data_IF_487801346200
#
_entry.id   IF_487801346200
#
_cell.length_a   1.000
_cell.length_b   1.000
_cell.length_c   1.000
_cell.angle_alpha   90.00
_cell.angle_beta   90.00
_cell.angle_gamma   90.00
#
_symmetry.space_group_name_H-M   'P 1'
#
loop_
_entity.id
_entity.type
_entity.pdbx_description
1 polymer ?
#
# COMPACT_ATOMS: atom_id res chain seq x y z
N UNK A 1 12.79 -43.56 -10.23
CA UNK A 1 12.45 -42.09 -10.48
C UNK A 1 11.52 -41.27 -9.62
N UNK A 2 12.73 -41.10 -8.74
CA UNK A 2 12.06 -40.30 -7.25
C UNK A 2 13.18 -39.35 -7.37
N UNK A 3 12.16 -37.83 -7.28
CA UNK A 3 12.81 -36.23 -7.84
C UNK A 3 11.53 -35.49 -8.01
N UNK A 4 10.07 -35.84 -7.40
CA UNK A 4 8.97 -34.74 -7.64
C UNK A 4 8.74 -34.64 -6.49
N UNK A 5 8.69 -34.57 -5.00
CA UNK A 5 8.17 -34.01 -4.02
C UNK A 5 8.39 -32.93 -2.87
N UNK A 6 9.82 -32.94 -3.57
CA UNK A 6 10.70 -31.10 -2.38
C UNK A 6 10.36 -30.30 -2.98
N UNK A 7 10.10 -29.88 -4.12
CA UNK A 7 9.88 -28.28 -4.44
C UNK A 7 8.71 -27.81 -3.73
N UNK A 8 7.44 -28.11 -3.06
CA UNK A 8 6.39 -28.02 -2.90
C UNK A 8 6.68 -27.53 -1.28
N UNK A 9 6.99 -28.41 -0.53
CA UNK A 9 7.74 -28.49 0.51
C UNK A 9 8.45 -27.28 1.20
N UNK A 10 9.51 -26.83 0.43
CA UNK A 10 10.18 -25.53 0.84
C UNK A 10 10.15 -24.37 0.51
N UNK A 11 8.23 -23.99 -0.50
CA UNK A 11 7.93 -23.30 -0.38
C UNK A 11 7.44 -22.52 0.81
N UNK A 12 6.73 -23.21 1.75
CA UNK A 12 5.79 -23.25 2.89
C UNK A 12 6.42 -23.12 3.92
N UNK A 13 7.71 -23.85 4.08
CA UNK A 13 9.00 -23.51 5.22
C UNK A 13 9.71 -21.96 5.38
N UNK A 14 9.64 -21.60 4.15
CA UNK A 14 9.93 -19.87 4.01
C UNK A 14 9.06 -19.32 4.19
N UNK A 15 7.51 -19.57 3.69
CA UNK A 15 6.45 -19.02 4.47
C UNK A 15 6.50 -18.53 5.49
N UNK A 16 6.66 -19.34 6.23
CA UNK A 16 6.35 -19.27 7.70
C UNK A 16 7.44 -18.69 8.92
N UNK A 17 8.77 -18.78 8.12
CA UNK A 17 9.94 -17.35 8.74
C UNK A 17 10.03 -16.00 7.70
N UNK A 18 9.20 -15.77 7.32
CA UNK A 18 9.11 -14.34 6.46
C UNK A 18 8.10 -13.62 7.34
N UNK A 19 7.72 -12.51 7.87
CA UNK A 19 7.22 -11.75 7.96
C UNK A 19 5.67 -11.74 7.23
N UNK A 20 4.40 -12.07 7.52
CA UNK A 20 3.30 -12.59 6.91
C UNK A 20 2.95 -11.01 6.20
N UNK A 21 3.58 -9.61 6.03
CA UNK A 21 2.81 -8.66 5.49
C UNK A 21 4.22 -8.56 4.15
N UNK A 22 5.27 -9.11 4.18
CA UNK A 22 5.50 -9.28 3.11
C UNK A 22 5.57 -10.31 1.87
N UNK A 23 4.73 -11.34 3.04
CA UNK A 23 4.22 -12.28 1.60
C UNK A 23 2.52 -11.84 1.02
N UNK A 24 1.74 -10.73 1.89
CA UNK A 24 0.68 -10.74 1.37
C UNK A 24 0.82 -9.19 0.96
N UNK A 25 1.71 -8.55 0.39
CA UNK A 25 1.60 -7.39 -0.48
C UNK A 25 1.34 -6.52 0.13
N UNK A 26 0.90 -6.33 1.55
CA UNK A 26 0.14 -5.17 2.22
C UNK A 26 0.50 -4.03 2.05
N UNK A 27 -0.01 -3.09 1.59
CA UNK A 27 0.40 -1.80 1.96
C UNK A 27 0.79 -1.33 2.74
N UNK A 28 1.52 -0.38 3.23
CA UNK A 28 1.99 -0.07 3.94
C UNK A 28 2.09 1.44 4.00
N UNK A 29 1.28 2.13 4.81
CA UNK A 29 0.86 3.29 5.11
C UNK A 29 1.72 4.33 5.82
N UNK A 30 2.14 5.34 5.71
CA UNK A 30 2.86 5.92 6.84
C UNK A 30 2.39 7.59 6.88
N UNK A 31 1.58 7.88 8.16
CA UNK A 31 1.26 9.57 8.14
C UNK A 31 2.27 10.44 8.90
N UNK A 32 2.74 11.26 8.66
CA UNK A 32 3.66 11.94 9.25
C UNK A 32 2.86 13.30 9.64
N UNK A 33 2.63 13.49 11.04
CA UNK A 33 1.75 14.61 11.26
C UNK A 33 0.43 14.26 10.82
N UNK A 34 -0.02 15.85 9.93
CA UNK A 34 -1.54 16.25 9.54
C UNK A 34 -1.04 16.43 8.33
N UNK A 35 0.36 16.49 7.73
CA UNK A 35 1.03 16.94 6.29
C UNK A 35 1.35 15.96 5.13
N UNK A 36 1.37 15.00 5.66
CA UNK A 36 2.33 13.96 4.88
C UNK A 36 1.83 12.71 4.90
N UNK A 37 1.35 12.18 3.91
CA UNK A 37 1.44 10.16 3.79
C UNK A 37 1.98 10.03 3.06
N UNK A 38 2.82 9.02 2.97
CA UNK A 38 3.34 7.75 1.98
C UNK A 38 2.93 6.18 2.11
N UNK A 39 2.43 6.10 1.33
CA UNK A 39 1.55 4.53 0.22
C UNK A 39 2.74 3.80 -0.41
N UNK A 40 3.33 2.76 0.53
CA UNK A 40 3.83 1.51 -0.52
C UNK A 40 3.27 0.29 -0.87
N UNK A 41 3.41 -0.02 -1.97
CA UNK A 41 2.23 -1.22 -2.74
C UNK A 41 1.32 -0.81 -3.01
N UNK A 42 1.02 0.36 -3.65
CA UNK A 42 -0.29 1.22 -3.97
C UNK A 42 -0.53 0.19 -5.23
N UNK A 43 -1.60 0.21 -6.08
CA UNK A 43 -1.84 -0.49 -7.39
C UNK A 43 -2.30 0.87 -8.37
N UNK A 44 -1.77 1.98 -7.94
CA UNK A 44 -2.43 3.47 -8.72
C UNK A 44 -3.45 4.21 -7.81
N UNK A 45 -3.56 4.93 -8.68
CA UNK A 45 -4.27 6.45 -8.31
C UNK A 45 -6.16 6.34 -8.80
N UNK A 46 -6.56 6.33 -8.21
CA UNK A 46 -8.69 6.33 -8.97
C UNK A 46 -8.80 7.41 -8.71
N UNK A 47 -8.77 8.22 -7.54
CA UNK A 47 -9.40 9.90 -8.04
C UNK A 47 -8.05 10.64 -7.06
N UNK A 48 -8.00 12.13 -7.76
CA UNK A 48 -7.09 12.77 -7.35
C UNK A 48 -7.77 14.42 -7.71
N UNK A 49 -7.16 15.31 -6.58
CA UNK A 49 -8.34 16.22 -6.30
C UNK A 49 -7.30 16.87 -5.39
N UNK A 50 -7.88 18.83 -5.08
CA UNK A 50 -7.34 19.20 -3.61
C UNK A 50 -7.86 18.91 -2.82
N UNK A 51 -8.81 18.07 -2.45
CA UNK A 51 -9.30 18.13 -1.01
C UNK A 51 -9.67 16.27 -0.84
N UNK A 52 -9.96 15.71 -2.16
CA UNK A 52 -9.94 13.74 -2.12
C UNK A 52 -8.42 13.16 -2.87
N UNK A 53 -7.80 12.00 -2.16
CA UNK A 53 -7.22 11.40 -3.32
C UNK A 53 -7.77 9.76 -2.77
N UNK A 54 -7.85 9.19 -4.19
CA UNK A 54 -8.10 7.74 -3.61
C UNK A 54 -6.82 7.37 -4.16
N UNK A 55 -6.61 6.06 -3.28
CA UNK A 55 -5.49 5.29 -4.24
C UNK A 55 -5.62 3.70 -4.02
N UNK A 56 -5.92 3.08 -4.74
CA UNK A 56 -5.64 1.70 -5.07
C UNK A 56 -4.88 0.90 -4.45
N UNK A 57 -5.41 -0.40 -3.33
CA UNK A 57 -4.16 -1.01 -2.65
C UNK A 57 -4.50 -2.42 -3.00
N UNK A 58 -3.48 -3.29 -2.37
CA UNK A 58 -3.61 -4.53 -2.16
C UNK A 58 -4.77 -4.87 -0.96
N UNK A 59 -5.37 -4.40 -0.67
CA UNK A 59 -6.19 -4.86 0.96
C UNK A 59 -7.81 -3.95 0.49
N UNK A 60 -7.55 -3.03 -0.38
CA UNK A 60 -8.71 -1.86 -0.83
C UNK A 60 -8.23 -1.05 -1.52
N UNK A 61 -9.20 0.26 -1.30
CA UNK A 61 -9.22 1.81 -1.87
C UNK A 61 -8.66 2.29 -0.17
N UNK A 62 -7.99 2.75 -0.24
CA UNK A 62 -7.17 3.76 0.69
C UNK A 62 -7.73 5.62 0.42
N UNK A 63 -8.12 5.87 0.97
CA UNK A 63 -9.50 6.94 0.89
C UNK A 63 -8.83 8.34 1.54
N UNK A 64 -7.75 9.17 0.95
CA UNK A 64 -7.42 10.35 1.74
C UNK A 64 -8.19 11.63 1.15
N UNK A 65 -9.07 12.34 2.67
CA UNK A 65 -9.92 13.79 2.62
C UNK A 65 -8.75 15.02 3.66
N UNK A 66 -9.17 16.02 2.92
CA UNK A 66 -8.14 17.08 3.18
C UNK A 66 -8.13 18.14 2.67
N UNK A 67 -7.19 19.26 2.93
CA UNK A 67 -7.44 20.75 2.31
C UNK A 67 -5.83 20.45 0.97
N UNK A 68 -5.69 20.97 0.17
CA UNK A 68 -4.48 20.99 -0.83
C UNK A 68 -3.48 20.24 -1.13
N UNK A 69 -4.32 18.93 -1.27
CA UNK A 69 -4.13 17.60 -1.43
C UNK A 69 -3.11 17.66 -2.41
N UNK A 70 -2.14 16.99 -2.43
CA UNK A 70 -0.95 17.32 -3.75
C UNK A 70 0.12 15.87 -3.95
N UNK A 71 -0.61 15.26 -5.22
CA UNK A 71 1.00 14.35 -4.95
C UNK A 71 2.17 14.65 -5.74
N UNK A 72 3.27 14.49 -4.90
CA UNK A 72 4.73 14.87 -5.05
C UNK A 72 5.04 14.14 -5.75
N UNK A 73 4.83 12.80 -5.50
CA UNK A 73 6.17 11.42 -5.81
C UNK A 73 5.05 10.68 -6.14
N UNK A 74 5.12 9.89 -7.81
CA UNK A 74 4.44 8.41 -7.95
C UNK A 74 5.36 7.52 -8.78
N UNK A 75 5.99 6.76 -7.79
CA UNK A 75 6.37 6.02 -8.83
C UNK A 75 5.77 4.16 -8.63
N UNK A 76 6.56 3.32 -9.03
CA UNK A 76 5.66 2.09 -9.56
C UNK A 76 5.02 1.66 -7.79
N UNK A 77 5.36 1.67 -6.79
CA UNK A 77 5.21 1.25 -5.64
C UNK A 77 5.23 2.30 -4.76
N UNK A 78 5.77 3.34 -4.77
CA UNK A 78 5.55 4.03 -4.07
C UNK A 78 5.13 5.63 -4.25
N UNK A 79 3.72 5.92 -3.69
CA UNK A 79 3.27 7.05 -3.60
C UNK A 79 3.50 8.26 -2.64
N UNK A 80 3.93 9.39 -2.92
CA UNK A 80 3.88 10.28 -1.71
C UNK A 80 3.01 11.70 -1.58
N UNK A 81 1.95 11.86 -0.78
CA UNK A 81 1.08 13.09 -0.43
C UNK A 81 1.10 13.71 0.48
N UNK A 82 1.06 14.71 -0.20
CA UNK A 82 1.30 16.60 1.05
C UNK A 82 -0.29 17.01 1.37
N UNK A 83 -0.43 17.61 2.13
CA UNK A 83 -1.69 18.82 2.37
C UNK A 83 -2.04 18.57 3.56
N UNK A 84 -3.19 18.77 4.05
CA UNK A 84 -3.68 19.13 5.53
C UNK A 84 -4.91 17.86 5.25
N UNK A 85 -4.14 17.08 5.87
CA UNK A 85 -4.91 15.45 6.12
C UNK A 85 -5.91 15.51 7.20
N UNK A 86 -7.90 15.31 6.83
CA UNK A 86 -8.26 15.29 8.08
C UNK A 86 -8.95 14.02 7.76
N UNK A 87 -8.39 12.95 7.25
CA UNK A 87 -9.00 11.91 7.28
C UNK A 87 -8.34 11.02 6.61
N UNK A 88 -8.16 9.02 6.50
CA UNK A 88 -7.34 8.02 5.86
C UNK A 88 -8.95 7.43 6.42
N UNK A 89 -8.85 6.40 5.55
CA UNK A 89 -10.09 5.14 5.52
C UNK A 89 -9.71 4.10 4.27
N UNK A 90 -10.13 3.38 4.73
CA UNK A 90 -10.04 1.91 3.90
C UNK A 90 -11.28 1.51 3.63
N UNK A 91 -11.59 1.53 2.06
CA UNK A 91 -12.95 0.58 1.88
C UNK A 91 -12.72 -0.51 1.01
N UNK A 92 -12.82 -1.96 1.53
CA UNK A 92 -12.72 -3.10 0.85
C UNK A 92 -13.99 -3.40 0.36
#
# INVERSE_FOLDING_TARGET
MKEKKNRLQSTFADFFELPRDLVLDLPRIILVGKRQIYIENHKGIVEYSTTRIKVNTGVGVAILAGENLTVRNLYAKDLFIEGDISSLTIDD
#
